data_IF_665479448033
#
_entry.id   IF_665479448033
#
_cell.length_a   1.000
_cell.length_b   1.000
_cell.length_c   1.000
_cell.angle_alpha   90.00
_cell.angle_beta   90.00
_cell.angle_gamma   90.00
#
_symmetry.space_group_name_H-M   'P 1'
#
loop_
_entity.id
_entity.type
_entity.pdbx_description
1 polymer ?
#
# COMPACT_ATOMS: atom_id res chain seq x y z
N UNK A 1 -7.11 -6.29 -30.19
CA UNK A 1 -6.67 -5.74 -28.59
C UNK A 1 -5.05 -5.88 -28.40
N UNK A 2 -4.19 -4.91 -28.51
CA UNK A 2 -2.85 -5.14 -27.80
C UNK A 2 -3.02 -5.05 -26.58
N UNK A 3 -2.61 -6.13 -25.31
CA UNK A 3 -2.67 -5.85 -24.54
C UNK A 3 -1.27 -5.08 -23.77
N UNK A 4 -1.91 -3.58 -23.38
CA UNK A 4 -1.48 -2.52 -23.11
C UNK A 4 -0.45 -2.90 -22.01
N UNK A 5 0.90 -2.36 -22.26
CA UNK A 5 1.92 -2.14 -21.64
C UNK A 5 1.38 -1.36 -20.05
N UNK A 6 1.64 -1.98 -18.98
CA UNK A 6 1.10 -1.35 -18.02
C UNK A 6 1.74 -0.18 -17.81
N UNK A 7 1.07 1.15 -18.13
CA UNK A 7 1.39 2.42 -17.60
C UNK A 7 2.44 2.40 -16.90
N UNK A 8 4.20 2.72 -17.88
CA UNK A 8 5.00 3.14 -16.33
C UNK A 8 5.23 4.38 -15.84
N UNK A 9 5.06 4.53 -14.96
CA UNK A 9 5.23 5.82 -14.17
C UNK A 9 6.64 6.56 -13.82
N UNK A 10 7.59 7.30 -14.94
CA UNK A 10 8.64 7.69 -14.30
C UNK A 10 8.93 8.59 -13.22
N UNK A 11 9.64 7.90 -12.01
CA UNK A 11 9.83 8.47 -10.87
C UNK A 11 11.22 8.99 -11.25
N UNK A 12 11.92 10.26 -10.76
CA UNK A 12 13.12 10.65 -10.93
C UNK A 12 13.51 11.56 -9.57
N UNK A 13 12.59 11.60 -8.57
CA UNK A 13 12.59 12.28 -7.22
C UNK A 13 11.71 11.98 -6.34
N UNK A 14 12.25 12.35 -4.98
CA UNK A 14 11.27 12.29 -3.98
C UNK A 14 9.69 12.30 -3.90
N UNK A 15 10.12 13.75 -4.69
CA UNK A 15 8.19 14.27 -5.04
C UNK A 15 7.92 13.52 -5.71
N UNK A 16 8.08 12.80 -6.53
CA UNK A 16 7.59 11.99 -7.71
C UNK A 16 6.96 10.72 -7.06
N UNK A 17 8.14 10.22 -5.73
CA UNK A 17 7.58 9.16 -5.20
C UNK A 17 6.35 9.59 -4.22
N UNK A 18 6.17 10.11 -3.90
CA UNK A 18 5.02 10.88 -2.67
C UNK A 18 3.61 11.06 -3.83
N UNK A 19 4.21 11.70 -4.52
CA UNK A 19 2.88 11.61 -5.61
C UNK A 19 2.24 10.64 -6.68
N UNK A 20 3.30 9.53 -6.40
CA UNK A 20 2.80 8.44 -7.39
C UNK A 20 2.17 7.48 -5.67
N UNK A 21 2.12 7.49 -4.71
CA UNK A 21 1.69 6.71 -3.58
C UNK A 21 0.33 6.74 -3.64
N UNK A 22 -0.70 7.43 -3.72
CA UNK A 22 -1.89 7.53 -3.68
C UNK A 22 -2.50 6.62 -4.46
N UNK A 23 -2.02 6.63 -5.95
CA UNK A 23 -1.94 5.93 -7.05
C UNK A 23 -1.75 4.25 -6.62
N UNK A 24 -0.50 4.46 -6.04
CA UNK A 24 -0.30 3.04 -5.52
C UNK A 24 -0.80 2.27 -4.57
N UNK A 25 -2.01 3.17 -3.39
CA UNK A 25 -2.68 2.71 -2.49
C UNK A 25 -4.13 2.78 -3.31
N UNK A 26 -4.47 3.25 -4.12
CA UNK A 26 -5.69 3.53 -4.13
C UNK A 26 -6.05 4.64 -3.67
N UNK A 27 -5.82 5.46 -2.67
CA UNK A 27 -6.35 6.86 -2.23
C UNK A 27 -5.17 7.43 -1.57
N UNK A 28 -5.57 8.70 -0.86
CA UNK A 28 -4.68 9.22 -0.11
C UNK A 28 -4.63 9.40 1.36
N UNK A 29 -3.43 8.68 1.49
CA UNK A 29 -3.08 8.89 3.26
C UNK A 29 -2.61 9.73 4.21
N UNK A 30 -3.50 9.06 5.45
CA UNK A 30 -2.63 9.68 6.49
C UNK A 30 -2.57 9.12 7.39
N UNK A 31 -2.18 9.60 8.67
CA UNK A 31 -1.75 8.69 10.18
C UNK A 31 -1.35 7.58 9.53
N UNK A 32 -0.16 7.40 9.34
CA UNK A 32 0.06 6.00 8.86
C UNK A 32 1.34 5.60 8.56
N UNK A 33 2.13 4.29 8.08
CA UNK A 33 3.18 4.56 7.87
C UNK A 33 2.47 3.54 6.64
N UNK A 34 3.43 3.96 5.56
CA UNK A 34 3.41 3.41 3.74
C UNK A 34 5.12 2.82 3.64
N UNK A 35 4.91 1.61 3.47
CA UNK A 35 6.50 0.85 2.80
C UNK A 35 6.35 0.46 1.58
N UNK A 36 7.32 1.12 0.74
CA UNK A 36 7.25 1.31 -0.94
C UNK A 36 8.21 0.15 -1.09
N UNK A 37 8.29 -1.23 -1.64
CA UNK A 37 8.95 -1.77 -1.71
C UNK A 37 9.55 -2.26 -3.55
N UNK A 38 11.08 -1.98 -3.29
CA UNK A 38 11.72 -2.24 -5.05
C UNK A 38 12.40 -3.08 -5.06
N UNK A 39 12.30 -3.38 -6.36
CA UNK A 39 13.15 -4.89 -7.00
C UNK A 39 13.83 -4.31 -7.84
N UNK A 40 15.28 -3.91 -7.91
CA UNK A 40 15.85 -3.31 -9.12
C UNK A 40 15.94 -1.44 -8.60
N UNK A 41 15.54 -1.31 -9.73
CA UNK A 41 14.81 0.39 -9.65
C UNK A 41 13.02 0.12 -10.04
N UNK A 42 12.39 -0.89 -9.89
CA UNK A 42 11.19 -0.59 -9.87
C UNK A 42 10.22 -0.93 -8.62
N UNK A 43 9.29 -0.33 -8.22
CA UNK A 43 8.29 -0.19 -7.50
C UNK A 43 7.43 -1.71 -7.35
N UNK A 44 7.80 -2.35 -6.40
CA UNK A 44 7.12 -3.63 -7.10
C UNK A 44 6.00 -4.41 -5.54
N UNK A 45 5.74 -3.40 -4.67
CA UNK A 45 5.22 -3.12 -3.44
C UNK A 45 4.94 -1.81 -3.06
N UNK A 46 3.61 -1.58 -2.59
CA UNK A 46 3.42 -0.63 -1.62
C UNK A 46 2.05 -1.35 -0.67
N UNK A 47 2.89 -1.24 0.74
CA UNK A 47 1.61 -1.68 2.26
C UNK A 47 1.80 -0.48 2.86
N UNK A 48 0.58 -0.44 3.14
CA UNK A 48 0.04 0.53 4.48
C UNK A 48 -0.49 0.03 5.72
N UNK A 49 0.13 0.90 6.62
CA UNK A 49 -0.26 0.04 8.07
C UNK A 49 -0.83 1.69 9.20
N UNK A 50 -1.43 1.48 9.85
CA UNK A 50 -1.99 2.69 11.14
C UNK A 50 -0.95 2.89 11.86
N UNK A 51 -0.70 4.30 11.83
CA UNK A 51 0.86 4.10 12.86
C UNK A 51 0.00 4.15 14.72
N UNK A 52 0.63 3.10 15.51
CA UNK A 52 0.07 2.72 16.70
C UNK A 52 0.35 4.11 17.57
N UNK A 53 -0.21 4.30 18.79
CA UNK A 53 0.15 5.49 19.38
C UNK A 53 1.15 5.11 20.18
N UNK A 54 1.99 6.35 20.38
CA UNK A 54 3.37 6.79 20.89
C UNK A 54 3.84 5.40 21.82
N UNK A 55 2.97 5.19 22.95
CA UNK A 55 3.12 4.24 24.28
C UNK A 55 3.43 3.14 24.47
N UNK A 56 2.67 2.23 22.89
CA UNK A 56 2.40 1.17 21.93
C UNK A 56 3.31 0.65 21.43
N UNK A 57 4.41 1.97 20.47
CA UNK A 57 5.15 1.21 19.17
C UNK A 57 5.90 -0.12 19.90
N UNK A 58 6.51 -0.05 20.87
CA UNK A 58 7.26 -1.18 21.12
C UNK A 58 6.86 -2.74 21.21
N UNK A 59 5.54 -2.76 21.47
CA UNK A 59 4.50 -4.10 21.24
C UNK A 59 4.37 -4.01 19.75
N UNK A 60 4.15 -2.95 18.92
CA UNK A 60 3.23 -3.01 17.29
C UNK A 60 4.45 -3.06 16.68
N UNK A 61 5.58 -2.87 17.10
CA UNK A 61 7.11 -3.13 15.63
C UNK A 61 7.28 -4.12 15.93
N UNK A 62 7.17 -5.30 17.07
CA UNK A 62 7.41 -7.06 16.37
C UNK A 62 6.44 -7.16 15.39
N UNK A 63 4.76 -6.60 15.62
CA UNK A 63 4.20 -7.54 14.70
C UNK A 63 4.34 -6.76 13.46
N UNK A 64 4.08 -5.83 13.29
CA UNK A 64 4.65 -5.05 12.21
C UNK A 64 5.42 -5.19 11.37
N UNK A 65 6.68 -5.26 12.11
CA UNK A 65 8.17 -5.77 11.57
C UNK A 65 7.87 -7.12 10.55
N UNK A 66 6.87 -7.88 11.09
CA UNK A 66 6.81 -9.33 10.57
C UNK A 66 6.03 -9.03 9.45
N UNK A 67 5.22 -8.22 9.30
CA UNK A 67 4.21 -7.86 8.38
C UNK A 67 4.85 -7.37 7.07
N UNK A 68 5.38 -6.45 7.47
CA UNK A 68 6.34 -5.71 6.29
C UNK A 68 7.34 -6.36 5.80
N UNK A 69 8.59 -7.48 6.78
CA UNK A 69 9.35 -7.81 6.27
C UNK A 69 8.42 -9.14 5.38
N UNK A 70 7.42 -10.00 5.21
CA UNK A 70 6.45 -10.52 4.76
C UNK A 70 6.30 -10.40 3.06
N UNK A 71 5.33 -8.98 4.04
CA UNK A 71 5.22 -8.05 2.46
C UNK A 71 6.34 -8.13 1.24
N UNK A 72 7.23 -7.09 1.57
CA UNK A 72 8.57 -6.97 0.73
C UNK A 72 9.00 -8.80 0.32
N UNK A 73 9.15 -9.48 0.95
CA UNK A 73 9.64 -10.67 0.58
C UNK A 73 8.19 -11.38 -0.81
N UNK A 74 7.36 -11.31 -0.30
CA UNK A 74 6.30 -11.93 -1.03
C UNK A 74 6.94 -11.40 -2.60
N UNK A 75 7.55 -10.40 -2.91
CA UNK A 75 7.46 -9.61 -4.49
C UNK A 75 9.19 -9.77 -4.98
N UNK A 76 9.97 -10.38 -3.77
CA UNK A 76 11.66 -10.06 -3.84
C UNK A 76 12.07 -9.17 -3.69
N UNK A 77 11.63 -8.13 -2.83
CA UNK A 77 12.17 -7.05 -2.88
C UNK A 77 13.01 -6.93 -1.09
N UNK A 78 14.18 -6.46 -2.02
CA UNK A 78 15.46 -6.22 -1.33
C UNK A 78 15.88 -4.97 -0.39
N UNK A 79 15.30 -3.94 -1.24
CA UNK A 79 15.00 -2.51 -1.15
C UNK A 79 13.84 -2.04 -0.90
N UNK A 80 14.01 -0.71 0.20
CA UNK A 80 12.42 -0.31 0.68
C UNK A 80 12.93 1.03 1.11
N UNK A 81 11.54 1.40 0.75
CA UNK A 81 11.09 3.22 1.34
C UNK A 81 10.44 2.95 2.42
N UNK A 82 10.72 3.42 3.46
CA UNK A 82 9.94 3.54 4.71
C UNK A 82 8.84 5.54 4.65
N UNK A 83 7.77 5.59 4.64
CA UNK A 83 6.88 6.91 4.54
C UNK A 83 5.92 7.38 5.29
N UNK A 84 6.43 7.85 6.56
CA UNK A 84 5.06 8.26 7.83
C UNK A 84 4.55 9.55 7.62
N UNK A 85 3.18 9.51 7.39
CA UNK A 85 1.90 10.08 7.29
C UNK A 85 1.75 11.49 8.69
N UNK A 86 2.45 12.16 9.16
CA UNK A 86 1.70 12.84 10.36
C UNK A 86 3.02 13.49 11.17
N UNK A 87 2.73 13.79 12.25
CA UNK A 87 3.80 14.83 13.46
C UNK A 87 4.56 13.72 13.18
N UNK A 88 6.03 14.56 13.71
CA UNK A 88 7.39 13.87 14.17
C UNK A 88 6.99 13.01 15.71
N UNK A 89 5.82 13.44 16.29
CA UNK A 89 5.58 12.62 17.46
C UNK A 89 5.45 11.82 17.23
N UNK A 90 4.37 11.36 16.12
CA UNK A 90 4.12 9.87 15.90
C UNK A 90 4.86 8.98 14.88
N UNK A 91 5.18 9.62 13.58
CA UNK A 91 5.67 8.90 12.89
C UNK A 91 7.51 8.79 13.29
N UNK A 92 8.01 9.28 14.13
CA UNK A 92 9.83 9.25 14.30
C UNK A 92 9.87 7.91 15.09
N UNK A 93 9.16 7.98 15.98
CA UNK A 93 9.27 6.52 16.96
C UNK A 93 9.26 5.46 16.30
N UNK A 94 8.08 5.33 15.24
CA UNK A 94 8.23 4.20 14.72
C UNK A 94 8.95 3.81 13.49
N UNK A 95 9.33 5.00 13.05
CA UNK A 95 10.48 4.90 12.00
C UNK A 95 11.75 4.41 12.32
N UNK A 96 12.54 4.87 14.00
CA UNK A 96 13.17 4.23 14.68
C UNK A 96 13.26 2.97 15.07
N UNK A 97 11.67 2.44 15.60
CA UNK A 97 11.66 1.17 15.80
C UNK A 97 11.94 0.18 14.57
N UNK A 98 11.16 0.66 13.28
CA UNK A 98 11.01 -0.46 12.33
C UNK A 98 12.62 -0.79 11.44
N UNK A 99 12.82 0.56 11.46
CA UNK A 99 13.90 0.53 10.46
C UNK A 99 15.31 -0.51 10.76
N UNK A 100 15.78 -0.82 12.05
CA UNK A 100 16.35 -1.93 12.39
C UNK A 100 15.90 -3.61 12.59
N UNK A 101 14.70 -3.78 12.37
CA UNK A 101 14.18 -4.88 12.55
C UNK A 101 13.97 -5.04 10.58
N UNK A 102 13.83 -4.15 9.69
CA UNK A 102 13.88 -4.09 8.36
C UNK A 102 15.38 -4.89 7.92
N UNK A 103 16.53 -3.96 8.57
CA UNK A 103 17.90 -4.41 8.42
C UNK A 103 17.96 -5.68 8.83
N UNK A 104 18.26 -6.07 10.08
CA UNK A 104 18.32 -7.15 10.21
C UNK A 104 17.76 -8.22 9.45
N UNK A 105 16.49 -8.31 8.84
CA UNK A 105 15.62 -8.97 7.84
C UNK A 105 16.79 -8.90 6.69
N UNK A 106 17.57 -8.35 6.22
CA UNK A 106 18.36 -8.48 5.20
C UNK A 106 17.60 -6.94 3.66
N UNK A 107 16.65 -6.22 4.60
CA UNK A 107 16.19 -5.64 3.82
C UNK A 107 16.99 -3.81 3.92
N UNK A 108 17.77 -3.42 2.97
CA UNK A 108 18.06 -2.18 2.69
C UNK A 108 17.18 -1.35 2.62
N UNK A 109 17.36 0.01 3.68
CA UNK A 109 15.95 1.02 3.33
C UNK A 109 17.08 2.64 3.21
N UNK A 110 16.47 2.39 1.48
CA UNK A 110 16.76 4.08 0.57
C UNK A 110 16.56 4.94 0.83
N UNK A 111 15.64 5.51 1.49
CA UNK A 111 15.52 6.38 2.34
C UNK A 111 14.00 6.31 3.77
N UNK A 112 14.33 6.98 4.27
CA UNK A 112 12.88 7.14 5.52
C UNK A 112 12.46 8.61 5.62
N UNK A 113 11.34 8.79 5.19
CA UNK A 113 10.44 10.21 4.80
C UNK A 113 9.40 10.14 5.84
N UNK A 114 8.98 11.15 6.40
CA UNK A 114 8.34 12.01 6.87
C UNK A 114 7.20 13.33 5.81
N UNK A 115 6.10 13.27 6.31
CA UNK A 115 5.34 13.54 5.22
C UNK A 115 3.96 14.36 6.45
N UNK A 116 4.27 15.79 6.21
CA UNK A 116 2.80 16.65 7.32
C UNK A 116 2.92 17.68 6.10
N UNK A 117 1.67 17.96 6.29
CA UNK A 117 0.92 19.52 6.11
C UNK A 117 1.80 19.68 4.46
N UNK A 118 1.82 18.96 3.50
CA UNK A 118 1.68 19.17 2.65
C UNK A 118 3.87 19.36 2.01
N UNK A 119 4.40 18.98 3.17
CA UNK A 119 5.76 19.02 3.47
C UNK A 119 6.09 17.82 3.73
N UNK A 120 7.58 17.13 2.68
CA UNK A 120 8.00 16.03 3.13
C UNK A 120 9.94 16.66 3.54
N UNK A 121 10.16 15.44 4.98
CA UNK A 121 11.46 15.53 5.29
C UNK A 121 12.26 13.99 5.11
N UNK A 122 12.92 14.05 4.75
CA UNK A 122 14.16 12.61 4.62
C UNK A 122 14.86 12.75 6.32
N UNK A 123 14.29 11.43 7.04
CA UNK A 123 15.64 11.19 8.21
C UNK A 123 17.03 10.92 7.90
N UNK A 124 17.16 10.49 6.50
CA UNK A 124 18.41 10.30 6.32
C UNK A 124 19.19 11.68 5.64
N UNK A 125 18.50 12.15 5.00
CA UNK A 125 19.36 13.60 4.18
C UNK A 125 19.60 14.49 5.37
N UNK A 126 20.66 14.84 5.70
CA UNK A 126 21.40 16.09 6.84
C UNK A 126 21.75 17.28 6.35
N UNK A 127 21.64 17.89 4.27
CA UNK A 127 21.80 18.84 3.96
C UNK A 127 20.60 19.60 4.50
N UNK A 128 20.78 20.93 4.96
CA UNK A 128 20.36 22.16 4.69
C UNK A 128 19.70 22.73 3.29
N UNK A 129 20.17 22.72 2.44
CA UNK A 129 19.53 23.15 1.15
C UNK A 129 19.02 22.18 0.40
N UNK A 130 18.55 20.75 0.47
CA UNK A 130 18.18 19.54 0.28
C UNK A 130 16.59 19.10 0.98
N UNK A 131 16.85 19.65 2.06
CA UNK A 131 16.74 19.03 3.11
C UNK A 131 16.24 19.99 4.37
N UNK A 132 15.47 21.29 4.05
CA UNK A 132 15.64 22.39 5.11
C UNK A 132 14.70 21.92 6.23
N UNK A 133 14.96 22.58 7.57
CA UNK A 133 14.44 22.02 8.71
C UNK A 133 12.89 21.96 8.57
N UNK A 134 12.20 23.32 7.61
CA UNK A 134 10.85 23.51 7.66
C UNK A 134 10.51 22.43 6.57
N UNK A 135 10.95 21.26 5.55
CA UNK A 135 10.59 20.51 4.62
C UNK A 135 10.90 21.18 3.82
N UNK A 136 10.72 20.12 2.92
CA UNK A 136 10.41 20.42 1.57
C UNK A 136 9.20 20.43 1.41
N UNK A 137 8.23 21.70 0.39
CA UNK A 137 7.37 21.27 -0.14
C UNK A 137 7.16 20.87 -1.26
N UNK A 138 6.01 20.30 -1.38
CA UNK A 138 5.40 19.51 -2.89
C UNK A 138 4.25 19.66 -3.08
N UNK A 139 3.85 19.34 -4.59
CA UNK A 139 1.91 19.36 -4.86
C UNK A 139 1.56 17.76 -4.90
N UNK A 140 1.07 16.62 -4.01
CA UNK A 140 0.58 15.80 -4.66
C UNK A 140 -0.37 15.37 -5.93
N UNK A 141 -0.86 16.40 -5.59
CA UNK A 141 -2.20 16.77 -6.92
C UNK A 141 -1.63 17.25 -8.20
N UNK A 142 -0.93 17.94 -8.31
CA UNK A 142 -0.37 18.98 -9.54
C UNK A 142 0.88 18.49 -10.13
N UNK A 143 1.16 17.23 -9.77
CA UNK A 143 2.84 16.52 -10.45
C UNK A 143 2.27 16.22 -11.61
N UNK A 144 3.50 15.86 -12.41
CA UNK A 144 3.73 15.33 -13.70
C UNK A 144 3.14 13.41 -13.40
N UNK A 145 3.96 13.15 -12.52
CA UNK A 145 3.75 11.64 -11.64
C UNK A 145 1.90 11.68 -11.94
N UNK A 146 0.99 12.71 -10.73
CA UNK A 146 -0.20 12.22 -10.76
C UNK A 146 -0.69 12.64 -11.98
N UNK A 147 -0.50 13.56 -13.40
CA UNK A 147 -1.11 13.86 -14.30
C UNK A 147 -0.97 12.29 -14.79
N UNK A 148 0.57 11.98 -15.09
CA UNK A 148 0.24 10.43 -15.84
C UNK A 148 -0.34 9.40 -15.36
N UNK A 149 -0.61 8.84 -13.96
CA UNK A 149 -1.29 8.20 -13.20
C UNK A 149 -2.91 8.06 -14.11
N UNK A 150 -3.24 9.66 -13.79
CA UNK A 150 -4.88 10.25 -14.37
C UNK A 150 -4.93 9.58 -15.93
N UNK A 151 -4.48 9.92 -16.58
CA UNK A 151 -4.16 10.05 -18.38
C UNK A 151 -3.86 7.97 -18.17
N UNK A 152 -3.24 7.60 -17.88
CA UNK A 152 -3.34 6.15 -17.71
C UNK A 152 -4.30 4.93 -16.53
N UNK A 153 -5.54 6.16 -16.50
CA UNK A 153 -6.90 5.06 -16.12
C UNK A 153 -6.39 5.43 -14.47
N UNK A 154 -5.69 5.86 -13.65
CA UNK A 154 -5.48 5.58 -12.15
C UNK A 154 -6.22 6.54 -11.68
N UNK A 155 -7.16 5.68 -10.25
CA UNK A 155 -7.59 6.95 -9.56
C UNK A 155 -7.24 6.45 -8.24
N UNK A 156 -7.14 7.61 -7.51
CA UNK A 156 -6.92 7.99 -6.05
C UNK A 156 -7.92 8.26 -5.06
N UNK A 157 -8.66 7.81 -4.53
CA UNK A 157 -9.98 8.25 -3.65
C UNK A 157 -9.59 9.24 -2.89
N UNK A 158 -10.63 9.81 -2.38
CA UNK A 158 -9.92 11.09 -1.67
C UNK A 158 -9.06 10.54 -0.26
N UNK A 159 -9.93 9.52 0.62
CA UNK A 159 -9.03 8.71 1.53
C UNK A 159 -9.86 7.09 1.83
N UNK A 160 -9.18 6.39 2.95
CA UNK A 160 -8.90 5.23 2.88
C UNK A 160 -10.80 5.00 3.64
N UNK A 161 -11.43 5.97 4.09
CA UNK A 161 -13.41 5.65 4.37
C UNK A 161 -13.67 5.71 3.61
N UNK A 162 -12.97 6.33 2.04
CA UNK A 162 -13.94 6.56 1.04
C UNK A 162 -13.81 5.09 0.35
N UNK A 163 -12.25 4.50 0.29
CA UNK A 163 -11.76 3.25 -0.27
C UNK A 163 -12.94 1.82 0.34
N UNK A 164 -12.84 2.10 1.65
CA UNK A 164 -14.00 1.20 2.77
C UNK A 164 -15.49 1.26 2.24
N UNK A 165 -15.89 2.66 1.88
CA UNK A 165 -17.18 2.56 1.10
C UNK A 165 -17.42 1.90 -0.28
N UNK A 166 -16.33 1.87 -0.89
CA UNK A 166 -16.92 1.50 -2.40
C UNK A 166 -16.65 0.10 -2.46
N UNK A 167 -16.32 -0.53 -1.13
CA UNK A 167 -16.24 -2.11 -1.13
C UNK A 167 -16.71 -2.81 -0.39
N UNK A 168 -17.78 -1.42 0.66
CA UNK A 168 -19.00 -2.14 1.73
C UNK A 168 -19.86 -2.87 1.09
N UNK A 169 -20.37 -3.71 1.63
CA UNK A 169 -21.45 -4.89 1.25
C UNK A 169 -22.87 -4.14 0.79
N UNK A 170 -22.84 -4.38 -0.49
CA UNK A 170 -24.47 -4.21 -1.48
C UNK A 170 -25.41 -5.37 -0.08
N UNK A 171 -26.10 -4.25 0.38
CA UNK A 171 -27.53 -5.48 1.17
C UNK A 171 -28.13 -6.08 0.76
N UNK A 172 -28.21 -7.12 0.36
CA UNK A 172 -29.24 -7.70 -0.51
C UNK A 172 -29.23 -9.42 0.22
N UNK A 173 -30.31 -10.20 -0.27
CA UNK A 173 -30.46 -11.35 0.23
C UNK A 173 -29.21 -12.32 -1.21
N UNK A 174 -29.12 -11.80 -2.22
CA UNK A 174 -28.29 -12.41 -2.84
C UNK A 174 -26.67 -12.54 -2.47
N UNK A 175 -26.72 -11.23 -2.35
CA UNK A 175 -25.01 -10.66 -1.23
C UNK A 175 -24.95 -11.76 -0.02
N UNK A 176 -26.05 -11.66 0.90
CA UNK A 176 -25.81 -12.72 1.83
C UNK A 176 -25.60 -13.66 2.08
N UNK A 177 -26.49 -14.44 0.95
CA UNK A 177 -26.06 -15.87 0.68
C UNK A 177 -24.59 -16.50 -0.07
N UNK A 178 -24.27 -15.20 -1.04
CA UNK A 178 -22.77 -15.09 -1.75
C UNK A 178 -22.04 -14.99 -0.49
N UNK A 179 -21.74 -14.26 0.35
CA UNK A 179 -20.98 -14.04 1.23
C UNK A 179 -20.35 -15.33 2.23
N UNK A 180 -21.80 -15.80 2.51
CA UNK A 180 -21.86 -17.06 3.60
C UNK A 180 -20.75 -17.89 2.56
N UNK A 181 -21.65 -18.24 1.15
CA UNK A 181 -20.89 -19.65 0.63
C UNK A 181 -19.46 -19.20 0.28
N UNK A 182 -18.93 -18.11 0.18
CA UNK A 182 -17.42 -17.66 0.46
C UNK A 182 -16.96 -17.45 1.39
N UNK A 183 -17.47 -17.45 3.00
CA UNK A 183 -16.85 -17.50 4.18
C UNK A 183 -16.62 -19.35 4.01
N UNK A 184 -17.74 -20.67 3.68
CA UNK A 184 -18.01 -21.43 3.80
C UNK A 184 -16.25 -21.95 3.14
N UNK A 185 -16.33 -21.92 1.96
CA UNK A 185 -15.14 -22.08 1.21
C UNK A 185 -13.79 -21.71 1.50
N UNK A 186 -14.01 -20.33 2.21
CA UNK A 186 -12.66 -20.01 2.73
C UNK A 186 -12.65 -20.72 4.38
N UNK A 187 -13.23 -21.05 4.95
CA UNK A 187 -13.25 -21.88 6.01
C UNK A 187 -12.31 -23.18 5.13
N UNK A 188 -13.55 -23.42 4.27
CA UNK A 188 -12.87 -25.22 4.22
C UNK A 188 -10.93 -25.26 3.84
N UNK A 189 -10.61 -24.09 2.67
CA UNK A 189 -9.79 -24.49 2.56
C UNK A 189 -8.72 -24.13 3.40
N UNK A 190 -8.60 -23.10 4.41
CA UNK A 190 -8.17 -22.61 5.71
C UNK A 190 -7.69 -24.37 6.02
N UNK A 191 -8.80 -24.75 6.32
CA UNK A 191 -8.76 -26.36 7.40
C UNK A 191 -7.91 -27.18 6.97
N UNK A 192 -8.66 -27.43 5.63
CA UNK A 192 -7.85 -28.32 4.73
C UNK A 192 -6.31 -28.49 4.17
N UNK A 193 -5.84 -27.12 3.71
CA UNK A 193 -4.57 -27.05 3.03
C UNK A 193 -3.89 -25.56 3.27
N UNK A 194 -4.40 -25.23 4.67
CA UNK A 194 -3.80 -24.15 5.19
C UNK A 194 -4.15 -23.06 4.99
N UNK A 195 -3.19 -21.70 4.54
CA UNK A 195 -3.53 -20.45 4.17
C UNK A 195 -2.84 -20.03 2.65
N UNK A 196 -1.64 -21.36 2.32
CA UNK A 196 -1.61 -21.44 0.89
C UNK A 196 -2.92 -21.98 -0.18
N UNK A 197 -3.62 -22.59 0.77
CA UNK A 197 -5.02 -23.35 0.05
C UNK A 197 -5.95 -21.74 -0.29
N UNK A 198 -6.00 -21.18 0.81
CA UNK A 198 -6.86 -20.33 1.24
C UNK A 198 -6.69 -19.65 -0.29
N UNK A 199 -5.58 -18.97 -0.39
CA UNK A 199 -4.89 -17.90 -1.59
C UNK A 199 -5.40 -18.19 -2.67
N UNK A 200 -4.85 -19.19 -3.14
CA UNK A 200 -5.42 -20.10 -4.38
C UNK A 200 -6.84 -20.13 -4.86
N UNK A 201 -7.63 -20.55 -3.56
CA UNK A 201 -9.02 -20.69 -3.79
C UNK A 201 -9.53 -19.45 -3.79
N UNK A 202 -9.25 -18.29 -2.66
CA UNK A 202 -9.36 -17.17 -3.29
C UNK A 202 -9.11 -16.43 -4.81
N UNK A 203 -7.74 -16.20 -5.45
CA UNK A 203 -7.43 -15.64 -6.53
C UNK A 203 -8.70 -16.50 -7.74
N UNK A 204 -8.51 -17.52 -7.29
CA UNK A 204 -9.61 -18.25 -8.46
C UNK A 204 -10.72 -18.01 -8.36
N UNK A 205 -11.66 -17.17 -7.37
CA UNK A 205 -12.91 -17.19 -7.41
C UNK A 205 -12.87 -16.19 -7.69
N UNK A 206 -11.77 -14.76 -7.49
CA UNK A 206 -11.32 -13.61 -8.35
C UNK A 206 -12.04 -13.59 -9.49
N UNK A 207 -10.78 -14.16 -10.26
CA UNK A 207 -10.61 -14.21 -11.88
C UNK A 207 -11.63 -14.99 -12.44
N UNK A 208 -12.93 -15.76 -11.70
CA UNK A 208 -13.44 -16.47 -12.38
C UNK A 208 -14.33 -15.51 -12.46
N UNK A 209 -14.69 -14.36 -10.95
CA UNK A 209 -15.60 -13.33 -11.33
C UNK A 209 -15.55 -12.41 -12.31
N UNK A 210 -14.21 -12.23 -12.38
CA UNK A 210 -14.07 -10.71 -13.09
C UNK A 210 -14.44 -11.51 -14.75
N UNK A 211 -13.75 -12.92 -14.98
CA UNK A 211 -14.11 -13.50 -16.04
C UNK A 211 -15.07 -13.47 -16.77
N UNK A 212 -16.33 -13.16 -16.05
CA UNK A 212 -17.68 -13.44 -15.95
C UNK A 212 -18.42 -12.24 -15.84
N UNK A 213 -17.90 -10.98 -15.05
CA UNK A 213 -18.22 -10.36 -15.68
C UNK A 213 -17.71 -9.46 -16.88
N UNK A 214 -16.43 -9.72 -17.38
CA UNK A 214 -16.16 -9.61 -18.72
C UNK A 214 -17.36 -10.19 -20.20
N UNK A 215 -17.69 -11.14 -19.18
CA UNK A 215 -18.20 -11.94 -20.59
C UNK A 215 -19.82 -11.48 -21.01
N UNK A 216 -20.56 -11.19 -19.46
CA UNK A 216 -22.03 -10.91 -19.39
C UNK A 216 -22.30 -9.27 -19.49
N UNK A 217 -21.29 -8.77 -18.51
CA UNK A 217 -21.50 -7.34 -17.99
C UNK A 217 -22.49 -6.87 -16.55
N UNK A 218 -22.80 -8.59 -16.04
CA UNK A 218 -23.38 -8.62 -14.84
C UNK A 218 -22.74 -9.84 -13.93
N UNK A 219 -22.71 -9.28 -13.19
CA UNK A 219 -22.27 -10.42 -11.95
C UNK A 219 -23.73 -10.97 -11.09
N UNK A 220 -24.37 -12.62 -11.80
CA UNK A 220 -25.35 -12.72 -11.09
C UNK A 220 -25.14 -14.06 -10.03
N UNK A 221 -25.85 -14.69 -9.26
CA UNK A 221 -25.17 -14.91 -7.84
C UNK A 221 -26.40 -16.26 -8.77
N UNK A 222 -25.22 -17.40 -9.11
CA UNK A 222 -26.28 -18.92 -8.88
C UNK A 222 -25.93 -19.46 -7.55
#
# INVERSE_FOLDING_TARGET
MTHDHPARLPLASISDLLAAVPYLLGFHSTDSLVTVGLTGRRITVAGRTDLPEPATVTAWVHAAGRQHIALLRNVDATTAILIGYGPATTVTPVIDALTPHLHAAGITILDTLRVTEGRYHSYQCQDPHCCPPDGVPFDPHHSPTAVHAIVAGQTALPDRAALVASVAPIHSVGMAAASRRAQERAFTAQTSGGRAALIRAGRKAVDEAFTRYATDAVLTYN
#
